data_IF_173227470936
#
_entry.id   IF_173227470936
#
_cell.length_a   1.000
_cell.length_b   1.000
_cell.length_c   1.000
_cell.angle_alpha   90.00
_cell.angle_beta   90.00
_cell.angle_gamma   90.00
#
_symmetry.space_group_name_H-M   'P 1'
#
loop_
_entity.id
_entity.type
_entity.pdbx_description
1 polymer ?
#
# COMPACT_ATOMS: atom_id res chain seq x y z
N UNK A 1 6.33 9.10 -6.68
CA UNK A 1 5.27 9.77 -7.66
C UNK A 1 4.21 10.41 -6.28
N UNK A 2 3.69 12.06 -6.11
CA UNK A 2 3.06 11.90 -5.17
C UNK A 2 1.57 11.77 -5.53
N UNK A 3 1.33 11.71 -6.52
CA UNK A 3 -0.11 10.82 -7.56
C UNK A 3 -0.06 9.73 -6.81
N UNK A 4 0.66 8.75 -7.15
CA UNK A 4 0.60 7.38 -6.12
C UNK A 4 0.26 7.60 -4.85
N UNK A 5 1.18 8.32 -3.98
CA UNK A 5 0.86 7.84 -2.56
C UNK A 5 -0.44 8.55 -2.40
N UNK A 6 -0.54 9.44 -2.70
CA UNK A 6 -2.14 10.21 -2.74
C UNK A 6 -2.83 9.16 -2.84
N UNK A 7 -3.50 8.24 -3.31
CA UNK A 7 -4.15 7.47 -3.90
C UNK A 7 -4.29 6.11 -2.86
N UNK A 8 -2.76 5.93 -2.33
CA UNK A 8 -2.45 5.47 -1.06
C UNK A 8 -3.07 5.73 0.15
N UNK A 9 -3.14 7.17 0.23
CA UNK A 9 -3.68 7.39 1.14
C UNK A 9 -4.86 7.78 1.28
N UNK A 10 -5.40 8.03 0.36
CA UNK A 10 -7.21 8.24 0.03
C UNK A 10 -7.91 6.51 0.28
N UNK A 11 -7.28 5.57 -0.33
CA UNK A 11 -7.71 4.35 -0.65
C UNK A 11 -7.57 3.51 1.02
N UNK A 12 -6.24 4.23 1.76
CA UNK A 12 -6.19 3.84 2.96
C UNK A 12 -7.31 4.06 3.71
N UNK A 13 -7.57 5.47 3.88
CA UNK A 13 -8.48 6.41 4.94
C UNK A 13 -10.14 6.03 4.85
N UNK A 14 -10.44 5.18 2.95
CA UNK A 14 -11.53 5.25 3.01
C UNK A 14 -11.54 3.57 3.35
N UNK A 15 -10.72 2.86 3.17
CA UNK A 15 -10.69 1.43 3.91
C UNK A 15 -10.91 1.30 5.79
N UNK A 16 -10.33 2.35 5.93
CA UNK A 16 -10.19 1.84 7.54
C UNK A 16 -11.68 2.56 8.13
N UNK A 17 -12.21 3.57 7.53
CA UNK A 17 -13.55 4.36 7.55
C UNK A 17 -14.60 2.93 7.92
N UNK A 18 -14.75 2.93 6.25
CA UNK A 18 -15.58 1.81 5.47
C UNK A 18 -16.09 0.64 6.02
N UNK A 19 -14.58 -0.43 6.52
CA UNK A 19 -14.29 -1.40 7.38
C UNK A 19 -14.41 -1.96 8.64
N UNK A 20 -13.70 -0.53 8.76
CA UNK A 20 -13.21 -1.34 10.29
C UNK A 20 -13.34 -0.10 11.61
N UNK A 21 -14.29 1.20 10.86
CA UNK A 21 -14.91 2.53 11.75
C UNK A 21 -13.57 3.17 12.34
N UNK A 22 -12.52 3.17 11.71
CA UNK A 22 -11.39 3.64 12.12
C UNK A 22 -11.03 4.86 11.45
N UNK A 23 -10.51 6.25 12.67
CA UNK A 23 -10.52 7.28 11.95
C UNK A 23 -9.27 7.13 11.52
N UNK A 24 -8.31 6.47 11.44
CA UNK A 24 -6.72 6.31 10.97
C UNK A 24 -6.55 7.02 9.74
N UNK A 25 -5.75 7.79 9.01
CA UNK A 25 -5.13 8.36 8.34
C UNK A 25 -3.57 8.26 7.89
N UNK A 26 -2.67 8.17 6.63
CA UNK A 26 -1.68 8.71 6.60
C UNK A 26 -1.62 10.12 6.74
N UNK A 27 -0.48 10.78 7.52
CA UNK A 27 -0.32 11.74 7.24
C UNK A 27 0.60 12.42 6.41
N UNK A 28 2.26 11.98 6.36
CA UNK A 28 3.04 11.88 5.67
C UNK A 28 3.76 10.35 5.65
N UNK A 29 4.56 10.85 4.46
CA UNK A 29 5.48 9.62 4.05
C UNK A 29 6.99 10.46 3.81
N UNK A 30 7.79 9.35 4.44
CA UNK A 30 8.96 8.59 4.95
C UNK A 30 9.91 8.09 4.26
N UNK A 31 11.08 8.20 3.88
CA UNK A 31 12.20 6.92 2.79
C UNK A 31 11.59 6.09 2.06
N UNK A 32 10.98 6.64 0.72
CA UNK A 32 10.68 6.03 -0.11
C UNK A 32 11.87 5.40 -0.91
N UNK A 33 11.53 3.99 -0.77
CA UNK A 33 12.54 3.31 -1.67
C UNK A 33 11.54 2.13 -2.91
N UNK A 34 12.45 2.27 -3.91
CA UNK A 34 12.10 1.05 -4.73
C UNK A 34 12.81 0.07 -4.60
N UNK A 35 11.77 -1.19 -3.96
CA UNK A 35 12.31 -2.45 -3.31
C UNK A 35 12.54 -4.03 -4.46
N UNK A 36 12.18 -3.47 -5.89
CA UNK A 36 12.57 -3.95 -6.85
C UNK A 36 11.31 -3.86 -7.53
N UNK A 37 11.51 -4.75 -8.95
CA UNK A 37 10.80 -4.84 -10.22
C UNK A 37 10.94 -6.85 -10.32
N UNK A 38 9.19 -7.24 -10.28
CA UNK A 38 9.35 -8.45 -10.74
C UNK A 38 9.03 -8.43 -12.24
N UNK A 39 10.69 -8.69 -13.13
CA UNK A 39 10.38 -8.92 -14.39
C UNK A 39 10.40 -9.92 -14.91
N UNK A 40 10.14 -11.28 -14.53
CA UNK A 40 10.00 -12.29 -14.71
C UNK A 40 8.89 -13.25 -14.93
N UNK A 41 7.66 -12.50 -15.17
CA UNK A 41 6.38 -13.10 -15.39
C UNK A 41 5.67 -12.77 -16.94
N UNK A 42 5.08 -13.63 -17.10
CA UNK A 42 4.38 -13.30 -18.48
C UNK A 42 3.13 -12.35 -18.36
N UNK A 43 3.33 -11.06 -17.80
CA UNK A 43 2.04 -10.17 -17.57
C UNK A 43 3.23 -9.22 -18.03
N UNK A 44 2.87 -8.62 -19.51
CA UNK A 44 3.57 -7.51 -20.01
C UNK A 44 3.32 -5.75 -19.49
N UNK A 45 3.21 -5.90 -17.91
CA UNK A 45 3.54 -4.51 -17.51
C UNK A 45 4.35 -4.60 -16.05
N UNK A 46 5.36 -4.03 -16.14
CA UNK A 46 6.23 -4.33 -14.77
C UNK A 46 5.49 -3.98 -13.84
N UNK A 47 5.65 -4.76 -13.07
CA UNK A 47 5.26 -4.25 -11.12
C UNK A 47 6.30 -3.95 -10.51
N UNK A 48 6.51 -2.18 -10.33
CA UNK A 48 7.19 -1.84 -9.80
C UNK A 48 6.70 -1.79 -7.78
N UNK A 49 7.62 -2.30 -6.54
CA UNK A 49 7.38 -2.77 -5.47
C UNK A 49 8.30 -1.54 -5.30
N UNK A 50 7.71 -0.57 -4.08
CA UNK A 50 8.14 0.03 -3.41
C UNK A 50 7.65 0.03 -1.63
N UNK A 51 8.50 0.62 -0.57
CA UNK A 51 8.29 0.62 0.80
C UNK A 51 8.09 2.55 1.07
N UNK A 52 7.84 3.06 2.38
CA UNK A 52 7.64 3.88 2.80
C UNK A 52 7.42 3.65 4.15
N UNK A 53 8.10 4.70 4.88
CA UNK A 53 7.52 4.66 6.58
C UNK A 53 6.38 5.92 6.59
N UNK A 54 5.25 5.36 6.28
CA UNK A 54 3.88 6.43 6.89
C UNK A 54 4.04 6.66 8.14
N UNK A 55 4.11 8.19 8.22
CA UNK A 55 3.51 8.85 9.80
C UNK A 55 2.10 8.53 9.96
N UNK A 56 1.09 8.34 11.28
CA UNK A 56 -0.36 8.49 10.90
C UNK A 56 -0.28 9.11 11.88
N UNK A 57 -1.63 9.46 11.91
CA UNK A 57 -2.62 10.44 12.90
C UNK A 57 -2.58 10.44 14.31
N UNK A 58 -2.23 9.24 14.85
CA UNK A 58 -1.82 8.45 15.86
C UNK A 58 -0.59 8.68 16.46
N UNK A 59 0.17 9.27 15.54
CA UNK A 59 1.76 9.57 16.03
C UNK A 59 2.84 8.15 15.44
N UNK A 60 1.93 7.12 15.60
CA UNK A 60 2.78 6.56 14.94
C UNK A 60 3.30 6.27 13.43
N UNK A 61 4.77 5.77 13.74
CA UNK A 61 4.97 5.23 12.21
C UNK A 61 4.80 3.64 11.84
N UNK A 62 4.59 3.44 10.41
CA UNK A 62 4.25 2.21 10.01
C UNK A 62 5.15 2.06 9.01
N UNK A 63 5.51 0.68 8.43
CA UNK A 63 6.00 0.47 7.36
C UNK A 63 4.75 0.45 6.59
N UNK A 64 4.95 1.13 5.01
CA UNK A 64 3.99 1.13 3.92
C UNK A 64 4.29 0.13 2.57
N UNK A 65 4.05 -0.95 2.64
CA UNK A 65 4.02 -1.56 1.24
C UNK A 65 3.83 -1.34 -0.14
N UNK A 66 3.78 -0.95 -0.84
CA UNK A 66 3.02 -0.81 -2.19
C UNK A 66 2.85 -1.50 -3.99
N UNK A 67 2.67 -1.32 -4.71
CA UNK A 67 3.01 -2.11 -5.87
C UNK A 67 2.36 -1.39 -6.93
N UNK A 68 3.49 -0.81 -8.08
CA UNK A 68 2.07 -0.27 -9.11
C UNK A 68 2.47 -1.38 -10.35
N UNK A 69 0.70 -0.91 -10.45
CA UNK A 69 0.65 -2.23 -11.79
C UNK A 69 -0.92 -2.21 -12.37
N UNK A 70 -1.41 -3.37 -12.28
CA UNK A 70 -2.62 -3.42 -12.72
C UNK A 70 -3.37 -4.02 -11.39
N UNK A 71 -4.77 -3.53 -11.28
CA UNK A 71 -5.73 -3.57 -10.30
C UNK A 71 -6.23 -4.89 -10.27
N UNK A 72 -5.76 -5.90 -9.39
CA UNK A 72 -6.59 -7.72 -9.51
C UNK A 72 -6.98 -7.63 -7.99
N UNK A 73 -7.53 -6.66 -7.65
CA UNK A 73 -8.06 -6.74 -6.08
C UNK A 73 -9.34 -6.09 -5.58
N UNK A 74 -10.15 -6.57 -5.31
CA UNK A 74 -11.25 -6.29 -4.74
C UNK A 74 -11.68 -5.05 -3.69
N UNK A 75 -10.53 -4.23 -3.07
CA UNK A 75 -10.29 -3.34 -2.24
C UNK A 75 -9.50 -2.64 -2.74
N UNK A 76 -9.53 -1.84 -3.92
CA UNK A 76 -8.96 -1.08 -4.59
C UNK A 76 -9.00 -0.03 -5.79
N UNK A 77 -10.48 0.48 -5.83
CA UNK A 77 -10.83 0.94 -6.82
C UNK A 77 -9.83 2.02 -6.81
N UNK A 78 -8.84 2.80 -7.90
CA UNK A 78 -7.95 3.43 -8.16
C UNK A 78 -6.71 3.01 -9.05
N UNK A 79 -6.57 4.46 -10.12
CA UNK A 79 -5.11 4.08 -10.83
C UNK A 79 -4.19 2.92 -9.99
N UNK A 80 -3.49 1.64 -10.88
CA UNK A 80 -3.16 0.62 -10.04
C UNK A 80 -1.86 0.66 -9.03
N UNK A 81 -2.69 0.74 -8.10
CA UNK A 81 -1.82 1.26 -7.01
C UNK A 81 -2.43 -0.07 -5.52
N UNK A 82 -1.75 -1.55 -5.75
CA UNK A 82 -1.70 -2.02 -4.32
C UNK A 82 -0.91 -1.91 -3.22
N UNK A 83 -1.41 -1.84 -2.24
CA UNK A 83 -0.61 -1.12 -0.80
C UNK A 83 -1.57 -2.17 0.49
N UNK A 84 -0.05 -2.26 1.22
CA UNK A 84 -0.78 -3.01 2.71
C UNK A 84 0.57 -2.13 3.79
N UNK A 85 -0.32 -1.80 4.78
CA UNK A 85 0.43 -1.13 6.38
C UNK A 85 0.95 -2.12 6.91
N UNK A 86 2.09 -2.86 7.19
CA UNK A 86 2.60 -3.34 8.64
C UNK A 86 1.84 -3.28 9.59
N UNK A 87 1.77 -4.30 10.50
CA UNK A 87 1.03 -4.12 11.32
C UNK A 87 -0.55 -3.95 11.22
N UNK A 88 -1.10 -3.33 10.15
CA UNK A 88 -2.62 -3.07 10.33
C UNK A 88 -3.22 -3.74 8.68
N UNK A 89 -2.50 -4.74 8.47
CA UNK A 89 -3.47 -6.25 7.61
C UNK A 89 -4.01 -6.82 8.16
N UNK A 90 -5.45 -6.10 8.44
CA UNK A 90 -6.28 -6.89 9.73
C UNK A 90 -7.06 -7.96 9.03
N UNK A 91 -7.29 -7.94 7.44
CA UNK A 91 -7.94 -9.53 7.27
C UNK A 91 -6.66 -10.19 6.58
N UNK A 92 -5.37 -9.92 6.89
CA UNK A 92 -4.28 -11.32 6.60
C UNK A 92 -4.20 -11.01 4.79
N UNK A 93 -4.55 -9.97 3.87
CA UNK A 93 -4.62 -9.83 2.86
C UNK A 93 -3.39 -9.79 1.93
N UNK A 94 -2.28 -9.93 2.82
CA UNK A 94 -0.89 -10.08 2.37
C UNK A 94 0.15 -10.47 3.35
N UNK A 95 -0.83 -11.76 4.13
CA UNK A 95 -0.09 -12.02 5.53
C UNK A 95 1.23 -12.93 4.78
N UNK A 96 2.14 -12.85 5.49
CA UNK A 96 2.66 -12.47 6.95
C UNK A 96 3.52 -10.76 6.36
N UNK A 97 3.06 -9.80 7.34
CA UNK A 97 3.81 -8.47 7.02
C UNK A 97 3.78 -8.00 6.11
N UNK A 98 2.57 -7.69 5.11
CA UNK A 98 2.99 -7.40 3.88
C UNK A 98 4.04 -7.98 2.85
N UNK A 99 4.45 -9.42 3.10
CA UNK A 99 5.45 -9.94 2.35
C UNK A 99 4.57 -10.35 0.83
N UNK A 100 3.32 -10.77 0.94
CA UNK A 100 2.84 -10.93 -0.48
C UNK A 100 2.52 -9.60 -1.31
N UNK A 101 2.75 -8.55 -0.48
CA UNK A 101 2.83 -7.29 -1.61
C UNK A 101 3.73 -7.03 -1.96
N UNK A 102 5.02 -7.82 -1.49
CA UNK A 102 6.00 -7.32 -1.76
C UNK A 102 6.72 -8.13 -2.59
N UNK A 103 8.11 -8.10 -3.34
CA UNK A 103 8.92 -8.72 -3.91
C UNK A 103 8.74 -10.46 -3.09
#
# INVERSE_FOLDING_TARGET
>A
DPTILNEVVKGFAAREAWFWNSPLVIVAFDGVEDIGARNNGLSYIPRRYCRALGLFNDGVRREVVYNIGESLGFIGAGPGVTWCVVGLDRNHAFSPNCRAAGP
#
